data_IF_694538223924
#
_entry.id   IF_694538223924
#
_cell.length_a   1.000
_cell.length_b   1.000
_cell.length_c   1.000
_cell.angle_alpha   90.00
_cell.angle_beta   90.00
_cell.angle_gamma   90.00
#
_symmetry.space_group_name_H-M   'P 1'
#
loop_
_entity.id
_entity.type
_entity.pdbx_description
1 polymer ?
#
# COMPACT_ATOMS: atom_id res chain seq x y z
N UNK A 1 -18.88 24.97 7.96
CA UNK A 1 -18.80 23.18 8.06
C UNK A 1 -18.00 22.98 6.56
N UNK A 2 -16.90 22.61 6.86
CA UNK A 2 -16.35 21.86 5.37
C UNK A 2 -16.41 20.65 5.20
N UNK A 3 -17.34 20.12 4.15
CA UNK A 3 -17.83 18.38 4.21
C UNK A 3 -16.76 17.76 3.53
N UNK A 4 -16.63 16.62 4.54
CA UNK A 4 -15.86 15.39 4.04
C UNK A 4 -16.26 14.98 2.50
N UNK A 5 -15.35 15.10 1.64
CA UNK A 5 -15.34 14.62 0.33
C UNK A 5 -15.97 13.54 0.38
N UNK A 6 -16.76 13.50 -0.71
CA UNK A 6 -17.55 11.80 -1.01
C UNK A 6 -16.70 11.35 -1.58
N UNK A 7 -17.07 9.88 -1.77
CA UNK A 7 -16.20 8.79 -2.79
C UNK A 7 -15.82 9.47 -4.05
N UNK A 8 -17.19 9.90 -4.46
CA UNK A 8 -17.21 10.76 -5.95
C UNK A 8 -16.20 11.85 -6.09
N UNK A 9 -15.92 12.75 -5.04
CA UNK A 9 -15.45 14.07 -5.37
C UNK A 9 -13.78 13.08 -5.30
N UNK A 10 -13.50 12.42 -4.56
CA UNK A 10 -12.18 12.08 -4.17
C UNK A 10 -11.33 11.46 -5.40
N UNK A 11 -12.33 10.65 -5.95
CA UNK A 11 -12.18 10.49 -7.23
C UNK A 11 -12.19 11.18 -8.48
N UNK A 12 -12.88 12.17 -8.53
CA UNK A 12 -13.07 13.27 -9.53
C UNK A 12 -11.22 13.79 -9.34
N UNK A 13 -10.83 13.96 -7.55
CA UNK A 13 -9.87 14.86 -7.54
C UNK A 13 -8.45 13.84 -7.61
N UNK A 14 -8.77 12.65 -7.70
CA UNK A 14 -7.67 11.79 -8.06
C UNK A 14 -7.53 12.05 -10.04
N UNK A 15 -8.62 12.01 -10.77
CA UNK A 15 -8.43 12.27 -11.78
C UNK A 15 -7.97 13.42 -12.97
N UNK A 16 -8.49 14.34 -11.90
CA UNK A 16 -7.76 16.04 -12.56
C UNK A 16 -6.35 15.70 -12.32
N UNK A 17 -5.92 15.92 -11.12
CA UNK A 17 -4.60 15.64 -10.71
C UNK A 17 -3.68 14.58 -11.63
N UNK A 18 -4.18 13.86 -12.75
CA UNK A 18 -3.55 12.70 -13.14
C UNK A 18 -3.95 13.06 -14.58
N UNK A 19 -4.69 13.93 -15.15
CA UNK A 19 -5.13 14.36 -16.54
C UNK A 19 -4.04 15.33 -17.15
N UNK A 20 -3.55 14.88 -18.42
CA UNK A 20 -2.39 15.07 -19.11
C UNK A 20 -0.69 14.67 -18.43
N UNK A 21 -0.88 14.02 -17.32
CA UNK A 21 0.57 13.92 -16.82
C UNK A 21 0.34 12.11 -16.53
N UNK A 22 -0.36 11.42 -17.48
CA UNK A 22 -0.33 10.21 -16.86
C UNK A 22 1.02 9.26 -16.90
N UNK A 23 1.65 9.71 -18.09
CA UNK A 23 2.83 8.80 -18.29
C UNK A 23 3.74 8.70 -16.90
N UNK A 24 3.81 10.29 -16.38
CA UNK A 24 4.75 10.39 -15.05
C UNK A 24 4.25 9.35 -14.24
N UNK A 25 3.00 8.90 -13.80
CA UNK A 25 1.74 8.76 -13.02
C UNK A 25 2.10 7.25 -13.16
N UNK A 26 2.13 6.64 -14.52
CA UNK A 26 2.22 4.98 -14.52
C UNK A 26 4.14 4.89 -14.76
N UNK A 27 5.29 5.56 -14.81
CA UNK A 27 6.55 5.21 -14.83
C UNK A 27 6.78 5.30 -13.15
N UNK A 28 6.06 6.17 -12.48
CA UNK A 28 6.28 6.18 -10.99
C UNK A 28 5.76 4.93 -10.42
N UNK A 29 4.29 4.07 -10.76
CA UNK A 29 4.27 3.08 -10.59
C UNK A 29 4.89 1.35 -11.03
N UNK A 30 5.67 1.67 -12.22
CA UNK A 30 6.03 0.49 -13.43
C UNK A 30 7.14 -0.53 -11.99
N UNK A 31 7.73 0.20 -11.59
CA UNK A 31 8.96 -0.66 -10.52
C UNK A 31 7.74 -1.89 -10.13
N UNK A 32 6.67 -1.55 -9.09
CA UNK A 32 6.42 -2.47 -8.41
C UNK A 32 5.24 -3.44 -9.70
N UNK A 33 4.89 -2.60 -10.46
CA UNK A 33 4.60 -3.84 -11.23
C UNK A 33 5.17 -4.52 -11.92
N UNK A 34 6.10 -3.99 -12.62
CA UNK A 34 7.23 -4.92 -12.94
C UNK A 34 7.61 -6.02 -11.86
N UNK A 35 7.59 -5.79 -11.09
CA UNK A 35 8.14 -6.86 -9.92
C UNK A 35 7.12 -8.03 -9.77
N UNK A 36 6.03 -7.46 -9.64
CA UNK A 36 4.72 -8.28 -9.77
C UNK A 36 4.60 -9.14 -10.52
N UNK A 37 5.13 -8.85 -11.96
CA UNK A 37 4.88 -9.38 -12.94
C UNK A 37 5.68 -10.82 -13.31
N UNK A 38 7.16 -10.27 -12.46
CA UNK A 38 8.20 -11.19 -12.76
C UNK A 38 8.06 -12.18 -11.20
N UNK A 39 7.47 -11.69 -10.17
CA UNK A 39 7.17 -12.42 -9.02
C UNK A 39 6.21 -13.66 -9.46
N UNK A 40 4.85 -12.97 -10.10
CA UNK A 40 3.85 -13.95 -10.63
C UNK A 40 4.07 -15.28 -11.50
N UNK A 41 5.18 -14.67 -12.49
CA UNK A 41 5.85 -15.18 -13.83
C UNK A 41 6.89 -16.42 -13.28
N UNK A 42 7.79 -16.52 -12.29
CA UNK A 42 8.55 -17.15 -11.54
C UNK A 42 7.61 -18.24 -10.82
N UNK A 43 6.52 -17.38 -10.00
CA UNK A 43 5.65 -18.55 -9.50
C UNK A 43 4.96 -19.51 -10.19
N UNK A 44 4.71 -19.24 -11.60
CA UNK A 44 4.00 -19.86 -12.39
C UNK A 44 4.86 -20.83 -12.74
N UNK A 45 6.41 -20.73 -13.59
CA UNK A 45 7.26 -21.39 -14.18
C UNK A 45 7.34 -22.57 -13.32
N UNK A 46 7.68 -22.14 -12.19
CA UNK A 46 8.23 -23.12 -10.78
C UNK A 46 6.92 -24.30 -10.44
N UNK A 47 5.83 -23.81 -10.53
CA UNK A 47 4.51 -24.64 -10.67
C UNK A 47 4.43 -25.59 -12.20
N UNK A 48 4.50 -25.21 -12.75
CA UNK A 48 5.02 -25.69 -13.68
C UNK A 48 5.77 -26.62 -13.49
N UNK A 49 7.11 -26.62 -13.30
CA UNK A 49 8.55 -27.32 -13.06
C UNK A 49 8.08 -28.55 -11.89
N UNK A 50 7.11 -28.06 -10.89
CA UNK A 50 6.37 -29.12 -10.04
C UNK A 50 5.55 -29.67 -10.34
N UNK A 51 4.46 -29.63 -11.21
CA UNK A 51 3.29 -30.65 -12.05
C UNK A 51 4.12 -31.67 -12.94
N UNK A 52 5.43 -31.35 -13.73
CA UNK A 52 5.95 -31.77 -14.71
C UNK A 52 7.33 -33.00 -13.66
N UNK A 53 7.44 -32.24 -12.69
CA UNK A 53 8.14 -34.19 -11.83
C UNK A 53 7.33 -34.70 -10.84
N UNK A 54 5.85 -34.09 -10.86
CA UNK A 54 5.05 -35.18 -9.75
C UNK A 54 4.57 -36.14 -11.00
N UNK A 55 4.37 -35.17 -12.55
CA UNK A 55 4.21 -36.28 -13.82
C UNK A 55 4.13 -37.22 -14.08
N UNK A 56 6.03 -37.43 -13.61
CA UNK A 56 7.21 -38.18 -14.10
C UNK A 56 6.83 -39.41 -13.10
N UNK A 57 6.19 -39.46 -11.67
CA UNK A 57 6.36 -40.11 -10.36
C UNK A 57 5.28 -40.61 -10.38
N UNK A 58 4.19 -40.69 -11.22
CA UNK A 58 3.30 -41.25 -11.33
C UNK A 58 3.08 -42.89 -11.10
N UNK A 59 4.23 -43.20 -11.15
CA UNK A 59 4.02 -45.21 -11.05
C UNK A 59 4.84 -45.86 -9.93
N UNK A 60 4.77 -45.31 -8.55
CA UNK A 60 4.78 -46.76 -7.66
C UNK A 60 5.44 -46.09 -6.17
N UNK A 61 5.64 -44.63 -6.33
CA UNK A 61 6.25 -44.22 -4.60
C UNK A 61 5.54 -43.38 -4.44
N UNK A 62 4.48 -42.90 -4.10
CA UNK A 62 3.39 -41.89 -3.47
C UNK A 62 3.41 -41.55 -1.84
N UNK A 63 3.40 -42.98 -1.44
CA UNK A 63 3.67 -42.52 0.19
C UNK A 63 5.21 -42.45 0.53
N UNK A 64 6.46 -42.23 -0.01
CA UNK A 64 7.77 -41.71 0.71
C UNK A 64 8.17 -40.72 0.05
N UNK A 65 7.35 -39.85 -0.40
CA UNK A 65 8.22 -38.53 -0.87
C UNK A 65 7.61 -37.22 -0.99
N UNK A 66 6.21 -37.48 -0.12
CA UNK A 66 5.27 -35.65 0.65
C UNK A 66 6.51 -35.45 1.91
N UNK A 67 6.75 -36.15 2.09
CA UNK A 67 7.53 -35.94 3.87
C UNK A 67 8.68 -34.96 3.13
N UNK A 68 9.19 -34.96 1.87
CA UNK A 68 10.50 -34.50 1.34
C UNK A 68 10.03 -33.22 0.81
N UNK A 69 9.30 -32.12 0.30
CA UNK A 69 9.05 -31.08 0.49
C UNK A 69 9.16 -30.15 1.55
N UNK A 70 10.07 -30.34 2.52
CA UNK A 70 10.43 -29.17 2.90
C UNK A 70 10.77 -28.47 2.06
N UNK A 71 9.39 -27.21 1.86
CA UNK A 71 9.70 -25.64 1.11
C UNK A 71 10.87 -25.23 1.20
N UNK A 72 11.85 -25.06 0.66
CA UNK A 72 13.53 -24.98 1.56
C UNK A 72 13.08 -23.50 1.97
N UNK A 73 13.21 -23.26 2.99
CA UNK A 73 13.25 -22.16 4.19
C UNK A 73 13.86 -20.67 3.40
N UNK A 74 14.59 -21.05 2.64
CA UNK A 74 15.19 -19.78 1.50
C UNK A 74 14.36 -19.38 0.69
N UNK A 75 13.38 -19.91 -0.37
CA UNK A 75 12.23 -19.51 -1.23
C UNK A 75 11.59 -19.21 -0.12
N UNK A 76 10.67 -19.11 0.64
CA UNK A 76 10.05 -18.30 1.80
C UNK A 76 10.52 -17.17 1.89
N UNK A 77 11.67 -17.42 2.48
CA UNK A 77 12.89 -15.96 3.02
C UNK A 77 12.95 -14.83 1.77
N UNK A 78 12.79 -15.06 0.73
CA UNK A 78 13.27 -14.38 -0.34
C UNK A 78 12.13 -13.82 -0.70
N UNK A 79 10.63 -14.43 -0.93
CA UNK A 79 9.55 -14.25 -1.16
C UNK A 79 9.43 -12.80 -0.48
N UNK A 80 9.88 -13.66 1.09
CA UNK A 80 9.46 -12.61 2.00
C UNK A 80 10.03 -10.73 1.94
N UNK A 81 10.97 -11.00 1.79
CA UNK A 81 12.23 -9.95 1.40
C UNK A 81 11.83 -9.10 0.17
N UNK A 82 11.28 -9.86 -0.83
CA UNK A 82 10.90 -9.25 -2.23
C UNK A 82 9.71 -8.60 -1.77
N UNK A 83 8.78 -8.85 -1.32
CA UNK A 83 7.38 -8.53 -0.67
C UNK A 83 7.60 -6.82 -0.12
N UNK A 84 8.74 -7.20 0.77
CA UNK A 84 8.78 -6.04 1.77
C UNK A 84 9.24 -5.15 1.19
N UNK A 85 10.41 -5.47 0.54
CA UNK A 85 10.67 -4.09 -0.30
C UNK A 85 9.77 -3.62 -1.44
N UNK A 86 9.14 -4.45 -2.16
CA UNK A 86 7.48 -3.58 -3.27
C UNK A 86 6.85 -2.88 -2.50
N UNK A 87 6.46 -3.08 -1.03
CA UNK A 87 5.80 -2.55 -0.09
C UNK A 87 6.49 -1.13 0.45
N UNK A 88 7.59 -1.11 0.69
CA UNK A 88 8.45 -0.18 0.98
C UNK A 88 8.06 0.49 -0.39
N UNK A 89 8.49 0.29 -1.77
CA UNK A 89 8.36 1.12 -2.89
C UNK A 89 7.07 1.61 -3.09
N UNK A 90 5.76 0.84 -2.97
CA UNK A 90 4.51 1.32 -2.89
C UNK A 90 4.48 2.48 -1.68
N UNK A 91 4.97 2.25 -0.96
CA UNK A 91 4.39 3.55 0.46
C UNK A 91 5.59 4.78 -0.20
N UNK A 92 6.43 4.77 -0.52
CA UNK A 92 7.37 5.88 -1.48
C UNK A 92 6.87 6.58 -2.34
N UNK A 93 5.64 5.80 -3.57
CA UNK A 93 4.96 6.18 -4.58
C UNK A 93 4.29 6.55 -3.77
N UNK A 94 3.36 6.61 -2.99
CA UNK A 94 2.23 7.03 -1.88
C UNK A 94 2.79 8.30 -1.37
N UNK A 95 3.66 8.32 -1.17
CA UNK A 95 4.37 9.75 -0.19
C UNK A 95 4.45 10.74 -1.34
N UNK A 96 5.02 10.28 -2.87
CA UNK A 96 5.00 11.05 -4.17
C UNK A 96 3.61 11.70 -4.06
N UNK A 97 2.68 10.35 -4.75
CA UNK A 97 1.33 11.38 -4.86
C UNK A 97 0.76 12.12 -3.61
N UNK A 98 1.16 12.38 -2.74
CA UNK A 98 0.55 12.95 -1.21
C UNK A 98 1.05 14.51 -1.73
N UNK A 99 2.40 14.46 -2.50
CA UNK A 99 3.40 15.66 -1.87
C UNK A 99 2.71 16.58 -4.04
N UNK A 100 2.39 15.34 -4.78
CA UNK A 100 1.50 15.66 -6.09
C UNK A 100 0.22 16.70 -5.54
N UNK A 101 -0.71 15.78 -5.01
CA UNK A 101 -1.87 15.96 -4.77
C UNK A 101 -1.76 18.19 -3.98
N UNK A 102 -0.79 18.04 -3.02
CA UNK A 102 -0.67 19.38 -2.19
C UNK A 102 -0.22 20.49 -3.49
N UNK A 103 1.10 19.69 -4.51
CA UNK A 103 1.84 20.50 -5.07
C UNK A 103 1.37 20.17 -6.09
N UNK A 104 0.50 20.22 -7.19
CA UNK A 104 0.22 19.87 -8.47
C UNK A 104 1.18 20.36 -9.35
N UNK A 105 1.51 21.40 -9.27
CA UNK A 105 3.01 22.12 -10.35
C UNK A 105 4.02 21.51 -10.27
N UNK A 106 4.36 20.28 -9.30
CA UNK A 106 6.03 19.35 -9.11
C UNK A 106 6.14 18.89 -9.88
N UNK A 107 7.55 19.42 -10.12
CA UNK A 107 8.03 18.34 -11.52
C UNK A 107 8.32 16.56 -10.92
N UNK A 108 7.74 15.25 -11.64
CA UNK A 108 8.00 14.28 -11.03
C UNK A 108 9.26 13.59 -11.29
N UNK A 109 9.79 13.19 -10.39
CA UNK A 109 11.28 12.31 -10.94
C UNK A 109 11.27 10.62 -10.59
N UNK A 110 10.21 10.35 -11.67
CA UNK A 110 9.54 8.89 -11.48
C UNK A 110 10.65 7.61 -10.26
N UNK A 111 11.92 7.90 -10.92
CA UNK A 111 12.40 6.74 -10.44
C UNK A 111 12.86 7.21 -8.58
N UNK A 112 13.96 8.35 -8.61
CA UNK A 112 14.01 8.66 -7.34
C UNK A 112 12.89 9.08 -6.49
N UNK A 113 11.66 9.62 -6.60
CA UNK A 113 10.75 9.44 -5.84
C UNK A 113 10.05 8.52 -5.63
N UNK A 114 10.31 7.32 -6.36
CA UNK A 114 9.76 5.89 -5.48
C UNK A 114 10.91 5.42 -4.66
N UNK A 115 12.02 5.52 -4.74
CA UNK A 115 12.96 5.48 -3.55
C UNK A 115 12.96 6.37 -2.40
N UNK A 116 12.36 7.24 -2.26
CA UNK A 116 12.57 8.37 -1.18
C UNK A 116 12.53 7.70 0.01
N UNK A 117 11.29 6.46 0.07
CA UNK A 117 11.34 5.81 1.24
C UNK A 117 12.37 5.75 2.20
N UNK A 118 13.71 4.95 1.14
CA UNK A 118 15.11 4.20 1.67
C UNK A 118 15.95 5.61 1.92
N UNK A 119 15.60 6.89 1.98
CA UNK A 119 16.20 8.05 2.84
C UNK A 119 16.53 7.66 3.81
N UNK A 120 17.71 8.23 5.16
CA UNK A 120 17.61 8.64 6.58
C UNK A 120 16.66 8.76 6.87
N UNK A 121 15.45 10.16 6.04
CA UNK A 121 14.93 10.62 6.93
C UNK A 121 13.30 9.86 6.94
N UNK A 122 12.91 8.56 6.21
CA UNK A 122 11.98 8.07 6.11
C UNK A 122 12.01 6.52 6.67
N UNK A 123 13.41 6.17 6.10
CA UNK A 123 13.52 4.73 6.27
C UNK A 123 13.03 3.68 7.82
N UNK A 124 13.67 4.53 8.68
CA UNK A 124 13.65 3.79 10.20
C UNK A 124 12.27 4.42 10.79
N UNK A 125 11.45 4.99 10.54
CA UNK A 125 10.10 5.06 11.20
C UNK A 125 9.07 4.19 10.37
N UNK A 126 9.61 4.36 9.29
CA UNK A 126 8.13 3.81 8.07
C UNK A 126 8.63 2.53 8.52
N UNK A 127 9.71 1.66 8.40
CA UNK A 127 10.18 0.09 9.07
C UNK A 127 9.53 0.12 10.40
N UNK A 128 9.71 0.94 11.57
CA UNK A 128 8.78 0.43 12.52
C UNK A 128 7.42 0.19 12.75
N UNK A 129 6.84 1.51 11.93
CA UNK A 129 5.44 1.31 11.58
C UNK A 129 4.57 0.17 11.28
N UNK A 130 5.39 -0.39 9.88
CA UNK A 130 5.60 -1.71 9.14
C UNK A 130 5.31 -2.79 10.15
N UNK A 131 6.51 -3.05 11.08
CA UNK A 131 6.59 -3.98 11.90
C UNK A 131 5.42 -3.90 12.90
N UNK A 132 5.02 -2.83 13.33
CA UNK A 132 4.02 -2.82 14.59
C UNK A 132 2.68 -2.51 13.99
N UNK A 133 2.28 -2.53 12.88
CA UNK A 133 1.12 -2.47 12.48
C UNK A 133 0.62 -3.90 11.93
N UNK A 134 1.71 -4.50 11.32
CA UNK A 134 2.08 -6.12 11.03
C UNK A 134 1.86 -7.00 12.28
N UNK A 135 2.54 -7.05 13.18
CA UNK A 135 2.16 -7.59 14.33
C UNK A 135 0.88 -7.61 14.83
N UNK A 136 0.56 -6.44 15.11
CA UNK A 136 -1.11 -5.61 15.87
C UNK A 136 -1.77 -6.32 14.85
N UNK A 137 -2.16 -6.41 13.30
CA UNK A 137 -3.14 -7.01 12.39
C UNK A 137 -2.92 -8.49 12.77
N UNK A 138 -1.68 -9.08 12.02
CA UNK A 138 -1.52 -10.43 12.65
C UNK A 138 -2.25 -11.16 13.94
N UNK A 139 -2.34 -10.46 15.17
CA UNK A 139 -2.58 -10.63 16.54
C UNK A 139 -4.19 -10.68 15.75
N UNK A 140 -4.86 -9.50 15.95
CA UNK A 140 -6.25 -9.49 15.51
C UNK A 140 -6.43 -10.21 14.82
N UNK A 141 -5.83 -10.46 13.54
CA UNK A 141 -6.66 -11.88 12.59
C UNK A 141 -6.79 -12.99 13.07
N UNK A 142 -5.26 -13.48 14.02
CA UNK A 142 -5.43 -14.96 14.49
C UNK A 142 -7.05 -14.88 15.09
N UNK A 143 -7.39 -14.05 15.80
CA UNK A 143 -8.24 -13.61 16.93
C UNK A 143 -9.72 -14.09 16.11
N UNK A 144 -9.77 -13.32 15.47
CA UNK A 144 -10.77 -13.10 14.02
C UNK A 144 -10.55 -12.22 12.89
N UNK A 145 -11.13 -12.70 12.03
CA UNK A 145 -10.57 -12.24 10.38
C UNK A 145 -11.59 -10.78 10.41
N UNK A 146 -12.52 -10.79 10.97
CA UNK A 146 -13.65 -9.61 10.99
C UNK A 146 -12.53 -7.97 11.45
N UNK A 147 -12.42 -8.13 13.08
CA UNK A 147 -11.49 -7.43 13.99
C UNK A 147 -10.15 -7.14 13.06
N UNK A 148 -9.55 -8.25 12.33
CA UNK A 148 -8.23 -7.74 11.72
C UNK A 148 -8.61 -6.86 10.74
N UNK A 149 -9.63 -6.78 9.90
CA UNK A 149 -10.00 -5.70 8.58
C UNK A 149 -10.42 -4.56 9.26
N UNK A 150 -10.56 -4.71 10.00
CA UNK A 150 -11.11 -3.37 11.27
C UNK A 150 -9.76 -2.40 11.43
N UNK A 151 -8.83 -3.11 12.19
CA UNK A 151 -7.42 -2.73 12.59
C UNK A 151 -6.83 -2.50 11.39
N UNK A 152 -6.53 -3.19 10.51
CA UNK A 152 -5.53 -3.10 8.45
C UNK A 152 -6.35 -1.33 8.75
N UNK A 153 -7.54 -0.96 8.33
CA UNK A 153 -8.72 0.08 8.13
C UNK A 153 -8.00 1.02 8.87
N UNK A 154 -7.93 1.00 10.31
CA UNK A 154 -7.39 2.12 11.04
C UNK A 154 -6.12 2.13 11.14
N UNK A 155 -5.48 1.43 11.08
CA UNK A 155 -4.18 1.90 10.87
C UNK A 155 -3.08 2.16 9.23
N UNK A 156 -4.35 2.27 8.31
CA UNK A 156 -3.89 2.71 6.91
C UNK A 156 -3.52 4.52 7.06
N UNK A 157 -3.81 5.42 7.72
CA UNK A 157 -3.30 6.56 7.52
C UNK A 157 -1.60 6.47 8.33
N UNK A 158 -1.33 5.72 8.80
CA UNK A 158 0.05 6.07 10.24
C UNK A 158 1.14 6.14 9.19
N UNK A 159 1.35 5.72 8.11
CA UNK A 159 2.18 6.20 7.04
C UNK A 159 2.41 7.89 6.68
N UNK A 160 0.70 7.89 6.23
CA UNK A 160 1.12 9.62 5.95
C UNK A 160 0.98 10.20 7.08
N UNK A 161 0.56 10.31 8.36
CA UNK A 161 1.18 10.92 9.00
C UNK A 161 2.30 10.79 9.69
N UNK A 162 3.27 9.81 9.76
CA UNK A 162 4.31 9.83 9.77
C UNK A 162 5.44 10.68 8.60
N UNK A 163 5.11 10.45 7.77
CA UNK A 163 5.58 11.68 6.52
C UNK A 163 5.47 13.08 7.15
N UNK A 164 4.14 13.19 7.12
CA UNK A 164 3.78 14.83 7.96
C UNK A 164 4.55 15.28 9.00
N UNK A 165 4.46 14.66 9.65
CA UNK A 165 5.11 14.95 11.46
C UNK A 165 6.58 14.84 10.68
N UNK A 166 7.54 14.51 9.85
CA UNK A 166 8.88 14.43 9.10
C UNK A 166 9.49 15.52 8.38
N UNK A 167 8.09 15.88 8.12
CA UNK A 167 8.13 17.06 7.13
C UNK A 167 8.34 18.42 7.67
N UNK A 168 7.28 18.62 9.06
CA UNK A 168 7.21 19.39 9.72
C UNK A 168 8.24 19.65 10.77
N UNK A 169 9.18 18.05 11.07
CA UNK A 169 10.63 18.17 12.63
C UNK A 169 11.55 17.53 11.41
N UNK A 170 11.98 18.77 11.13
CA UNK A 170 13.05 17.90 10.42
C UNK A 170 14.05 17.04 11.17
N UNK A 171 14.42 17.53 12.89
CA UNK A 171 15.17 17.18 13.66
C UNK A 171 14.54 16.62 14.76
N UNK A 172 13.21 16.25 14.85
CA UNK A 172 12.54 15.46 15.73
C UNK A 172 12.48 14.13 15.58
N UNK A 173 12.58 13.53 16.70
CA UNK A 173 11.59 11.77 17.38
C UNK A 173 10.49 11.63 16.70
N UNK A 174 9.99 11.22 15.70
CA UNK A 174 8.59 11.08 15.63
C UNK A 174 8.74 9.61 15.63
N UNK A 175 7.38 9.21 17.45
CA UNK A 175 7.36 8.19 17.71
C UNK A 175 6.57 7.24 16.79
N UNK A 176 6.58 5.87 16.40
CA UNK A 176 5.91 5.42 15.36
C UNK A 176 4.75 4.87 15.78
N UNK A 177 4.59 4.53 17.60
CA UNK A 177 3.07 4.33 17.87
C UNK A 177 2.25 5.51 18.04
N UNK A 178 2.98 6.69 18.40
CA UNK A 178 2.06 8.13 18.27
C UNK A 178 1.23 8.15 16.72
N UNK A 179 2.05 7.91 15.68
CA UNK A 179 1.24 7.60 14.30
C UNK A 179 0.14 6.62 14.39
N UNK A 180 0.81 5.48 14.94
CA UNK A 180 -0.20 4.60 14.65
C UNK A 180 -1.39 4.75 15.63
N UNK A 181 -1.69 5.33 16.66
CA UNK A 181 -2.39 6.00 17.39
C UNK A 181 -3.03 7.37 17.28
N UNK A 182 -2.85 8.21 16.14
CA UNK A 182 -3.33 9.11 15.56
C UNK A 182 -3.89 8.96 14.39
N UNK A 183 -3.82 7.73 13.74
CA UNK A 183 -4.50 6.99 12.83
C UNK A 183 -5.23 6.63 13.25
N UNK A 184 -5.49 5.65 14.19
CA UNK A 184 -6.96 4.84 15.00
C UNK A 184 -7.89 6.20 15.32
N UNK A 185 -7.38 7.62 16.17
CA UNK A 185 -7.76 8.23 15.81
C UNK A 185 -8.67 8.83 14.79
N UNK A 186 -7.95 9.52 14.19
CA UNK A 186 -8.39 10.40 12.54
C UNK A 186 -9.34 9.25 11.89
N UNK A 187 -8.90 7.61 11.91
CA UNK A 187 -9.88 6.69 10.75
C UNK A 187 -11.31 6.75 11.84
N UNK A 188 -11.62 7.19 13.08
CA UNK A 188 -12.79 6.99 13.73
C UNK A 188 -13.69 7.52 13.26
N UNK A 189 -14.68 7.16 12.99
CA UNK A 189 -16.38 7.49 12.26
C UNK A 189 -16.09 7.53 10.57
N UNK A 190 -15.04 7.35 10.07
CA UNK A 190 -14.49 7.32 8.43
C UNK A 190 -13.69 5.93 8.33
N UNK A 191 -13.97 4.61 9.17
CA UNK A 191 -13.54 3.73 8.25
C UNK A 191 -14.54 2.77 7.21
N UNK A 192 -15.67 3.05 7.39
CA UNK A 192 -16.59 2.53 6.57
C UNK A 192 -16.49 3.03 5.41
N UNK A 193 -16.18 4.41 5.22
CA UNK A 193 -16.00 5.14 3.88
C UNK A 193 -14.90 4.69 3.36
N UNK A 194 -13.39 4.39 3.79
CA UNK A 194 -12.62 3.75 3.27
C UNK A 194 -12.62 2.64 3.11
N UNK A 195 -13.45 1.88 3.54
CA UNK A 195 -13.78 0.36 3.68
C UNK A 195 -14.60 0.26 1.94
N UNK A 196 -15.59 0.98 1.74
CA UNK A 196 -16.50 1.17 0.47
C UNK A 196 -15.41 1.87 -0.64
N UNK A 197 -15.02 2.99 -0.26
CA UNK A 197 -13.64 3.20 -1.25
C UNK A 197 -12.98 1.93 -1.69
N UNK A 198 -12.08 1.28 -1.01
CA UNK A 198 -12.09 0.10 -1.61
C UNK A 198 -12.42 -0.62 -2.23
N UNK A 199 -13.66 -1.27 -1.55
CA UNK A 199 -14.19 -2.29 -2.49
C UNK A 199 -14.86 -1.33 -4.15
N UNK A 200 -14.72 -0.09 -4.14
CA UNK A 200 -15.48 0.45 -5.68
C UNK A 200 -14.23 0.29 -6.03
N UNK A 201 -12.86 0.41 -5.64
CA UNK A 201 -12.34 -0.40 -6.89
C UNK A 201 -11.78 -1.99 -7.04
N UNK A 202 -12.14 -2.65 -6.86
CA UNK A 202 -12.48 -4.17 -6.57
C UNK A 202 -12.67 -4.58 -8.70
N UNK A 203 -13.30 -4.39 -8.67
CA UNK A 203 -14.32 -4.39 -10.00
C UNK A 203 -13.73 -4.05 -11.20
N UNK A 204 -12.27 -2.86 -11.03
CA UNK A 204 -11.42 -2.41 -12.01
C UNK A 204 -10.09 -3.48 -11.73
N UNK A 205 -9.83 -3.86 -10.03
CA UNK A 205 -9.24 -5.13 -10.18
C UNK A 205 -9.10 -6.15 -10.66
N UNK A 206 -10.31 -6.86 -10.91
CA UNK A 206 -10.39 -8.23 -11.66
C UNK A 206 -10.61 -7.82 -13.48
N UNK A 207 -10.70 -6.65 -13.66
CA UNK A 207 -10.12 -6.17 -14.86
C UNK A 207 -9.28 -5.86 -15.30
N UNK A 208 -8.48 -5.61 -14.46
CA UNK A 208 -7.22 -5.09 -14.25
C UNK A 208 -5.91 -6.91 -15.13
N UNK A 209 -6.69 -7.73 -13.61
CA UNK A 209 -6.16 -9.39 -13.51
C UNK A 209 -6.64 -9.77 -15.35
N UNK A 210 -7.66 -9.43 -15.46
CA UNK A 210 -8.34 -10.26 -16.94
C UNK A 210 -7.58 -9.68 -17.86
N UNK A 211 -7.04 -8.60 -18.08
CA UNK A 211 -6.18 -7.58 -19.15
C UNK A 211 -4.64 -8.17 -18.89
N UNK A 212 -4.15 -9.45 -18.22
CA UNK A 212 -2.96 -10.17 -17.89
C UNK A 212 -1.54 -9.20 -17.07
N UNK A 213 -2.70 -8.32 -16.11
CA UNK A 213 -2.16 -7.46 -15.15
C UNK A 213 -1.52 -5.70 -16.01
N UNK A 214 -1.97 -5.29 -17.15
CA UNK A 214 -1.74 -4.63 -17.75
C UNK A 214 -2.57 -3.26 -17.01
N UNK A 215 -3.63 -3.63 -17.33
CA UNK A 215 -4.59 -2.75 -16.19
C UNK A 215 -4.14 -2.40 -14.67
N UNK A 216 -3.21 -2.78 -14.29
CA UNK A 216 -2.44 -2.03 -13.18
C UNK A 216 -1.92 -0.81 -13.02
N UNK A 217 -1.24 -0.91 -14.70
CA UNK A 217 -0.43 0.30 -14.51
C UNK A 217 -1.12 1.74 -15.13
N UNK A 218 -2.25 1.61 -15.04
CA UNK A 218 -3.77 2.33 -14.78
C UNK A 218 -4.20 2.92 -13.39
N UNK A 219 -4.47 1.46 -13.15
CA UNK A 219 -4.89 1.34 -11.31
C UNK A 219 -4.22 1.64 -10.28
N UNK A 220 -3.05 1.37 -10.51
CA UNK A 220 -2.05 1.48 -8.80
C UNK A 220 -2.42 3.25 -8.96
N UNK A 221 -1.73 3.86 -9.89
CA UNK A 221 -1.93 5.33 -9.92
C UNK A 221 -2.84 6.06 -9.30
N UNK A 222 -4.15 5.19 -9.94
CA UNK A 222 -5.53 6.30 -9.42
C UNK A 222 -5.72 5.56 -8.15
N UNK A 223 -5.47 4.43 -8.04
CA UNK A 223 -5.88 3.98 -6.70
C UNK A 223 -5.08 5.42 -5.43
N UNK A 224 -3.65 5.36 -5.30
CA UNK A 224 -2.92 5.94 -4.88
C UNK A 224 -3.05 6.81 -4.78
N UNK A 225 -3.60 7.43 -5.52
CA UNK A 225 -3.68 9.25 -5.63
C UNK A 225 -5.05 9.46 -4.88
N UNK A 226 -6.35 8.60 -5.03
CA UNK A 226 -7.51 8.81 -4.46
C UNK A 226 -7.50 8.29 -2.82
N UNK A 227 -6.13 7.20 -2.57
CA UNK A 227 -5.84 7.44 -1.02
C UNK A 227 -5.06 8.60 -0.43
N UNK A 228 -4.45 8.95 -1.15
CA UNK A 228 -3.80 10.18 -0.52
C UNK A 228 -4.60 11.36 -0.80
N UNK A 229 -5.38 11.74 -1.82
CA UNK A 229 -6.84 12.44 -1.03
C UNK A 229 -7.74 12.42 -0.34
N UNK A 230 -7.85 10.91 0.00
CA UNK A 230 -8.64 10.79 1.35
C UNK A 230 -7.66 11.23 2.84
N UNK A 231 -6.53 10.90 2.41
CA UNK A 231 -5.64 11.30 4.23
C UNK A 231 -5.83 12.81 3.71
N UNK A 232 -5.94 13.71 2.99
CA UNK A 232 -5.43 15.09 2.90
C UNK A 232 -6.74 15.66 2.81
N UNK A 233 -8.02 15.18 2.73
CA UNK A 233 -9.15 15.27 3.12
C UNK A 233 -9.72 15.08 4.80
N UNK A 234 -9.50 13.96 5.44
CA UNK A 234 -9.28 13.89 6.70
C UNK A 234 -8.35 15.27 7.56
N UNK A 235 -7.14 15.17 7.40
CA UNK A 235 -6.15 16.04 7.86
C UNK A 235 -6.22 17.83 7.24
N UNK A 236 -7.33 17.94 6.27
CA UNK A 236 -7.75 19.83 6.46
C UNK A 236 -8.77 20.10 7.45
N UNK A 237 -9.70 18.47 7.74
CA UNK A 237 -11.15 18.59 8.28
C UNK A 237 -10.02 18.81 9.77
N UNK A 238 -9.70 17.96 9.82
CA UNK A 238 -8.96 17.94 11.47
C UNK A 238 -8.13 18.99 11.89
N UNK A 239 -7.87 19.37 10.90
CA UNK A 239 -7.12 21.02 11.34
C UNK A 239 -8.09 21.94 11.53
N UNK A 240 -9.39 22.04 11.22
CA UNK A 240 -10.19 22.93 11.06
C UNK A 240 -11.35 22.79 12.31
N UNK A 241 -11.29 21.27 12.95
CA UNK A 241 -12.09 21.35 13.96
C UNK A 241 -11.22 21.82 15.33
N UNK A 242 -10.02 21.41 15.52
CA UNK A 242 -9.12 22.26 15.87
C UNK A 242 -9.06 23.48 16.54
N UNK A 243 -8.83 24.02 15.11
CA UNK A 243 -9.23 25.66 15.48
C UNK A 243 -10.37 26.24 15.65
N UNK A 244 -11.47 25.15 15.87
CA UNK A 244 -13.06 25.90 16.06
C UNK A 244 -12.97 25.77 17.71
N UNK A 245 -12.12 24.95 18.72
CA UNK A 245 -12.16 24.54 19.94
C UNK A 245 -11.57 25.45 20.29
N UNK A 246 -10.42 26.16 19.67
CA UNK A 246 -9.58 27.58 20.25
C UNK A 246 -10.25 28.83 20.79
N UNK A 247 -11.41 28.75 20.23
CA UNK A 247 -12.35 29.84 20.12
C UNK A 247 -13.68 29.75 21.35
#
# INVERSE_FOLDING_TARGET
>A
MERYKSRKELKMEAKELLRGRWKEAILLNAIPVILTVIGVAITLVSFSFIQQKIGLFSDSDIGANINSYESSSTEDFWSTIIGALSTFITLGISYTFLDWLRNPTMRIEPFKQAFQIFTKKYFLGTFFIYIITGFFVSLWTLLLIVPGIIKTISYSQAYFIYKDHKTLTENGKVSSLDCITESRKMMNGHKWDYFVLQLSFIGWGILSVLSLGIGFLWLNPYVNVTYAAFYNNLTENSRFDESLDDF
#
